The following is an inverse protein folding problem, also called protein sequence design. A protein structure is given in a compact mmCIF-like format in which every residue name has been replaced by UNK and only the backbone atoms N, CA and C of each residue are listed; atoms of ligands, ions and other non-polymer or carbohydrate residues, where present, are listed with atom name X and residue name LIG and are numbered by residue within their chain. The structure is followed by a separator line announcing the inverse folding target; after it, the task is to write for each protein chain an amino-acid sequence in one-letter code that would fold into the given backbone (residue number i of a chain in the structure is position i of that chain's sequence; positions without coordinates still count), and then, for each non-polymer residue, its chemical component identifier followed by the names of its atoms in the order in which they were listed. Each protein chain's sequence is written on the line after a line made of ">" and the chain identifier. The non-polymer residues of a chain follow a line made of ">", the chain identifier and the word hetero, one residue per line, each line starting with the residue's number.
data_IF_012430072376
#
_entry.id   IF_012430072376
#
_cell.length_a   1.000
_cell.length_b   1.000
_cell.length_c   1.000
_cell.angle_alpha   90.00
_cell.angle_beta   90.00
_cell.angle_gamma   90.00
#
_symmetry.space_group_name_H-M   'P 1'
#
loop_
_entity.id
_entity.type
_entity.pdbx_description
1 polymer ?
#
# COMPACT_ATOMS: atom_id res chain seq x y z
N UNK A 1 7.41 -18.11 -67.86
CA UNK A 1 6.31 -18.24 -66.33
C UNK A 1 7.28 -17.96 -65.12
N UNK A 2 7.70 -17.15 -65.06
CA UNK A 2 7.99 -16.68 -63.67
C UNK A 2 7.25 -16.76 -62.38
N UNK A 3 7.69 -17.80 -61.73
CA UNK A 3 7.04 -17.95 -60.37
C UNK A 3 7.59 -16.79 -59.21
N UNK A 4 6.42 -16.05 -58.92
CA UNK A 4 6.92 -14.82 -57.43
C UNK A 4 6.49 -16.11 -56.42
N UNK A 5 7.44 -16.14 -56.12
CA UNK A 5 7.85 -16.55 -54.49
C UNK A 5 6.64 -15.85 -53.16
N UNK A 6 5.56 -15.69 -52.74
CA UNK A 6 5.63 -14.90 -51.61
C UNK A 6 5.91 -15.29 -50.73
N UNK A 7 6.73 -14.50 -49.65
CA UNK A 7 7.41 -14.90 -48.33
C UNK A 7 6.59 -14.75 -47.64
N UNK A 8 5.85 -14.89 -46.30
CA UNK A 8 5.34 -14.80 -45.37
C UNK A 8 5.88 -13.96 -44.65
N UNK A 9 5.16 -12.37 -44.52
CA UNK A 9 5.38 -11.46 -43.71
C UNK A 9 5.50 -12.16 -42.38
N UNK A 10 6.61 -11.98 -41.59
CA UNK A 10 6.56 -12.17 -40.50
C UNK A 10 5.39 -11.12 -39.55
N UNK A 11 4.15 -11.96 -39.23
CA UNK A 11 3.41 -11.14 -38.46
C UNK A 11 4.21 -10.55 -36.96
N UNK A 12 4.57 -9.16 -36.60
CA UNK A 12 4.65 -8.44 -35.60
C UNK A 12 3.64 -8.45 -34.83
N UNK A 13 4.02 -9.21 -33.70
CA UNK A 13 3.70 -9.91 -32.45
C UNK A 13 3.20 -8.60 -32.12
N UNK A 14 1.45 -8.32 -32.27
CA UNK A 14 1.47 -7.10 -31.83
C UNK A 14 1.96 -6.78 -30.03
N UNK A 15 2.82 -5.37 -29.51
CA UNK A 15 2.81 -5.82 -28.24
C UNK A 15 1.71 -5.00 -27.32
N UNK A 16 1.55 -6.20 -26.53
CA UNK A 16 0.66 -6.00 -25.26
C UNK A 16 1.35 -5.30 -24.10
N UNK A 17 0.65 -4.26 -23.54
CA UNK A 17 0.71 -3.35 -22.44
C UNK A 17 0.21 -3.83 -20.90
N UNK A 18 1.04 -4.11 -20.11
CA UNK A 18 0.90 -4.52 -18.63
C UNK A 18 1.20 -3.21 -17.75
N UNK A 19 0.59 -2.89 -17.25
CA UNK A 19 0.36 -2.11 -16.09
C UNK A 19 0.07 -2.37 -14.54
N UNK A 20 1.13 -2.24 -13.64
CA UNK A 20 1.20 -2.50 -12.11
C UNK A 20 0.64 -1.19 -11.26
N UNK A 21 -0.21 -0.70 -10.93
CA UNK A 21 -0.43 0.09 -9.51
C UNK A 21 0.45 -0.62 -8.60
N UNK A 22 0.55 0.43 -7.76
CA UNK A 22 1.74 0.45 -6.86
C UNK A 22 1.57 1.11 -5.45
N UNK A 23 2.75 1.99 -5.04
CA UNK A 23 2.49 2.75 -4.29
C UNK A 23 3.30 3.91 -4.16
N UNK A 24 3.71 4.75 -3.09
CA UNK A 24 4.54 5.47 -3.10
C UNK A 24 6.46 5.52 -3.46
N UNK A 25 6.82 6.26 -4.42
CA UNK A 25 8.56 5.58 -5.05
C UNK A 25 9.20 5.16 -4.27
N UNK A 26 9.22 5.29 -3.03
CA UNK A 26 10.12 5.31 -1.91
C UNK A 26 9.47 3.61 -1.50
N UNK A 27 8.77 3.45 -1.40
CA UNK A 27 7.47 2.17 -0.64
C UNK A 27 7.90 0.97 -1.43
N UNK A 28 8.08 0.12 -0.55
CA UNK A 28 8.26 -1.55 -0.64
C UNK A 28 6.92 -2.18 -1.86
N UNK A 29 5.82 -1.60 -2.77
CA UNK A 29 5.17 -2.24 -3.46
C UNK A 29 5.77 -1.35 -4.88
N UNK A 30 6.41 -0.31 -4.60
CA UNK A 30 7.14 0.56 -5.94
C UNK A 30 8.10 -0.67 -6.62
N UNK A 31 9.50 -0.65 -5.54
CA UNK A 31 10.06 -2.21 -5.51
C UNK A 31 9.46 -3.00 -5.97
N UNK A 32 9.04 -3.52 -5.53
CA UNK A 32 8.59 -5.15 -5.47
C UNK A 32 7.23 -4.96 -6.91
N UNK A 33 6.55 -3.94 -7.49
CA UNK A 33 5.79 -4.10 -8.46
C UNK A 33 7.38 -4.00 -9.71
N UNK A 34 8.05 -3.09 -9.77
CA UNK A 34 9.20 -2.89 -10.52
C UNK A 34 10.04 -4.24 -10.90
N UNK A 35 10.43 -4.94 -9.71
CA UNK A 35 10.89 -6.19 -9.99
C UNK A 35 10.04 -7.17 -10.48
N UNK A 36 8.83 -6.91 -10.12
CA UNK A 36 8.22 -8.28 -11.31
C UNK A 36 8.15 -7.56 -13.13
N UNK A 37 8.07 -6.68 -13.21
CA UNK A 37 8.36 -5.56 -14.32
C UNK A 37 9.80 -6.07 -14.93
N UNK A 38 10.85 -6.06 -13.93
CA UNK A 38 11.83 -6.31 -14.79
C UNK A 38 11.84 -8.18 -14.98
N UNK A 39 11.61 -8.68 -14.31
CA UNK A 39 11.42 -9.98 -14.89
C UNK A 39 10.87 -10.59 -15.98
N UNK A 40 9.14 -9.81 -15.99
CA UNK A 40 8.65 -9.93 -17.46
C UNK A 40 9.15 -9.04 -18.82
N UNK A 41 9.91 -8.20 -18.57
CA UNK A 41 10.89 -7.70 -19.67
C UNK A 41 11.53 -7.88 -19.86
N UNK A 42 12.30 -8.76 -19.08
CA UNK A 42 13.07 -10.17 -19.57
C UNK A 42 12.82 -11.44 -20.70
N UNK A 43 11.45 -11.82 -20.88
CA UNK A 43 11.21 -12.72 -22.02
C UNK A 43 10.29 -12.26 -22.64
N UNK A 44 10.26 -10.92 -22.65
CA UNK A 44 9.13 -10.12 -23.29
C UNK A 44 9.23 -10.69 -24.92
N UNK A 45 9.88 -11.11 -25.56
CA UNK A 45 10.09 -11.57 -27.23
C UNK A 45 9.66 -12.39 -26.85
N UNK A 46 9.19 -13.63 -26.29
CA UNK A 46 8.45 -14.69 -25.91
C UNK A 46 7.03 -14.84 -25.87
N UNK A 47 6.51 -13.95 -25.41
CA UNK A 47 5.13 -13.82 -25.00
C UNK A 47 4.89 -12.19 -25.17
N UNK A 48 5.34 -11.58 -25.62
CA UNK A 48 4.85 -10.54 -26.51
C UNK A 48 4.04 -9.16 -25.10
N UNK A 49 4.50 -9.43 -24.04
CA UNK A 49 3.78 -8.58 -23.05
C UNK A 49 5.16 -7.26 -22.67
N UNK A 50 4.94 -6.22 -22.52
CA UNK A 50 5.79 -5.21 -21.72
C UNK A 50 5.11 -4.66 -20.83
N UNK A 51 5.44 -4.81 -19.45
CA UNK A 51 5.74 -4.79 -17.92
C UNK A 51 6.01 -2.98 -17.66
N UNK A 52 4.99 -2.09 -16.97
CA UNK A 52 5.43 -1.10 -15.72
C UNK A 52 4.58 -0.94 -14.50
N UNK A 53 5.68 -0.59 -14.04
CA UNK A 53 5.01 -0.50 -12.49
C UNK A 53 4.72 1.23 -12.32
N UNK A 54 3.54 1.62 -11.62
CA UNK A 54 2.96 2.76 -11.38
C UNK A 54 2.98 3.29 -10.50
N UNK A 55 3.51 4.38 -9.84
CA UNK A 55 3.01 4.74 -8.99
C UNK A 55 2.03 5.54 -8.27
N UNK A 56 1.38 5.19 -6.99
CA UNK A 56 0.20 5.59 -6.93
C UNK A 56 -0.35 5.89 -5.65
N UNK A 57 -0.94 6.11 -4.98
CA UNK A 57 -1.95 6.19 -3.22
C UNK A 57 -1.94 5.30 -2.87
N UNK A 58 -1.63 3.29 -3.03
CA UNK A 58 -1.61 2.41 -2.53
C UNK A 58 -2.77 1.64 -2.58
N UNK A 59 -3.42 0.82 -1.90
CA UNK A 59 -4.22 0.13 -2.11
C UNK A 59 -5.71 -0.02 -2.44
N UNK A 60 -6.31 1.04 -2.02
CA UNK A 60 -7.81 1.59 -2.08
C UNK A 60 -7.66 1.93 -3.49
N UNK A 61 -6.60 2.85 -4.18
CA UNK A 61 -6.53 3.53 -5.09
C UNK A 61 -6.40 2.43 -6.41
N UNK A 62 -5.48 1.67 -6.05
CA UNK A 62 -4.82 0.64 -7.08
C UNK A 62 -6.92 -0.48 -7.67
N UNK A 63 -6.99 -0.84 -6.62
CA UNK A 63 -8.35 -1.51 -6.58
C UNK A 63 -9.34 -0.58 -7.41
N UNK A 64 -9.57 0.39 -7.25
CA UNK A 64 -10.85 1.47 -8.13
C UNK A 64 -9.88 1.89 -9.03
N UNK A 65 -8.84 1.70 -9.51
CA UNK A 65 -8.14 1.89 -10.94
C UNK A 65 -8.17 0.59 -11.65
N UNK A 66 -8.01 -0.66 -11.12
CA UNK A 66 -8.02 -2.31 -11.82
C UNK A 66 -9.38 -2.46 -11.59
N UNK A 67 -10.55 -2.11 -11.16
CA UNK A 67 -12.03 -1.85 -11.56
C UNK A 67 -12.27 -0.91 -12.47
N UNK A 68 -12.06 -0.17 -12.43
CA UNK A 68 -11.61 0.91 -13.65
C UNK A 68 -11.62 0.50 -14.90
N UNK A 69 -10.29 -0.72 -15.27
CA UNK A 69 -9.76 -1.13 -16.12
C UNK A 69 -8.32 -0.69 -16.57
N UNK A 70 -8.11 0.54 -15.52
CA UNK A 70 -6.95 1.53 -16.01
C UNK A 70 -5.55 0.91 -15.57
N UNK A 71 -5.63 -0.24 -14.53
CA UNK A 71 -4.59 -1.36 -14.06
C UNK A 71 -4.74 -2.75 -14.84
N UNK A 72 -4.04 -3.34 -15.00
CA UNK A 72 -4.29 -4.94 -15.05
C UNK A 72 -3.82 -5.65 -14.05
N UNK A 73 -3.16 -4.96 -13.13
CA UNK A 73 -2.76 -5.78 -12.03
C UNK A 73 -2.35 -4.51 -10.82
N UNK A 74 -2.69 -4.87 -9.48
CA UNK A 74 -2.31 -3.93 -8.18
C UNK A 74 -1.53 -4.78 -7.17
N UNK A 75 -0.79 -3.69 -6.68
CA UNK A 75 -0.39 -3.92 -5.15
C UNK A 75 -1.12 -3.35 -3.90
N UNK A 76 -1.82 -4.82 -3.37
CA UNK A 76 -2.48 -4.50 -2.42
C UNK A 76 -2.30 -5.18 -0.98
N UNK A 77 -2.58 -4.47 0.12
CA UNK A 77 -3.36 -4.69 1.29
C UNK A 77 -4.45 -6.36 1.49
N UNK A 78 -4.43 -7.16 2.15
CA UNK A 78 -5.00 -7.94 2.09
C UNK A 78 -6.37 -7.97 2.42
N UNK A 79 -6.93 -7.16 3.45
CA UNK A 79 -8.12 -6.32 4.07
C UNK A 79 -8.42 -5.18 2.73
N UNK A 80 -7.78 -4.83 2.01
CA UNK A 80 -8.11 -3.67 1.36
C UNK A 80 -8.82 -5.12 0.11
N UNK A 81 -8.22 -6.00 -0.36
CA UNK A 81 -8.69 -7.20 -1.16
C UNK A 81 -10.05 -7.55 -0.90
N UNK A 82 -9.92 -8.13 0.39
CA UNK A 82 -11.23 -8.80 1.13
C UNK A 82 -12.30 -7.85 1.07
N UNK A 83 -12.17 -6.43 1.30
CA UNK A 83 -13.31 -5.29 1.19
C UNK A 83 -13.87 -4.84 0.18
N UNK A 84 -12.87 -5.18 -1.18
CA UNK A 84 -12.98 -5.13 -2.29
C UNK A 84 -14.24 -5.88 -2.93
N UNK A 85 -13.51 -6.93 -2.86
CA UNK A 85 -14.76 -8.47 -3.10
C UNK A 85 -15.49 -8.41 -2.12
N UNK A 86 -15.89 -8.52 -1.39
CA UNK A 86 -17.18 -8.25 -0.62
C UNK A 86 -18.21 -6.77 -0.63
N UNK A 87 -17.38 -5.68 -0.72
CA UNK A 87 -17.87 -4.37 -0.98
C UNK A 87 -18.63 -4.12 -0.17
N UNK A 88 -17.32 -3.76 1.17
CA UNK A 88 -17.75 -3.19 2.86
C UNK A 88 -16.59 -1.88 2.95
N UNK A 89 -16.64 -1.48 3.82
CA UNK A 89 -15.64 -0.67 3.97
C UNK A 89 -15.41 0.48 2.79
N UNK A 90 -14.35 0.99 2.75
CA UNK A 90 -13.84 1.81 1.70
C UNK A 90 -14.93 1.88 -0.11
N UNK A 91 -15.43 0.05 0.09
CA UNK A 91 -15.95 -0.08 -0.89
C UNK A 91 -17.74 -0.80 -1.11
N UNK A 92 -17.81 -0.09 -0.36
CA UNK A 92 -19.58 -0.20 0.29
C UNK A 92 -20.50 1.21 -1.15
N UNK A 93 -20.04 1.92 -1.40
CA UNK A 93 -20.23 2.87 -2.46
C UNK A 93 -20.54 2.18 -3.66
N UNK A 94 -19.51 1.22 -3.91
CA UNK A 94 -19.08 0.65 -5.00
C UNK A 94 -19.74 -0.91 -5.24
N UNK A 95 -20.12 -1.35 -4.31
CA UNK A 95 -20.41 -2.92 -4.19
C UNK A 95 -19.22 -3.56 -4.54
N UNK A 96 -19.86 -5.07 -4.29
CA UNK A 96 -18.91 -6.23 -3.86
C UNK A 96 -18.27 -6.20 -5.75
N UNK A 97 -17.09 -6.72 -6.02
CA UNK A 97 -16.38 -6.81 -6.84
C UNK A 97 -15.47 -8.26 -6.91
N UNK A 98 -17.00 -9.59 -7.22
CA UNK A 98 -16.83 -10.83 -7.53
C UNK A 98 -15.61 -11.43 -8.54
N UNK A 99 -15.11 -10.28 -9.67
CA UNK A 99 -14.19 -10.46 -10.64
C UNK A 99 -12.96 -10.64 -9.58
N UNK A 100 -12.58 -9.66 -8.92
CA UNK A 100 -11.15 -9.21 -8.14
C UNK A 100 -10.91 -10.93 -8.08
N UNK A 101 -8.99 -11.38 -8.53
CA UNK A 101 -8.21 -12.16 -8.32
C UNK A 101 -7.14 -12.14 -7.44
N UNK A 102 -7.16 -12.63 -6.44
CA UNK A 102 -5.51 -12.64 -5.51
C UNK A 102 -4.60 -13.16 -6.91
N UNK A 103 -3.36 -13.34 -7.20
CA UNK A 103 -2.26 -13.77 -7.72
C UNK A 103 -1.29 -14.46 -6.81
N UNK A 104 -0.91 -13.86 -6.28
CA UNK A 104 0.21 -14.39 -5.09
C UNK A 104 0.65 -13.65 -4.11
N UNK A 105 0.31 -13.78 -2.67
CA UNK A 105 1.34 -12.48 -1.86
C UNK A 105 2.69 -12.86 -1.73
N UNK A 106 3.38 -11.73 -1.62
CA UNK A 106 4.50 -10.94 -1.91
C UNK A 106 5.54 -10.99 -0.11
N UNK A 107 4.71 -10.52 0.31
CA UNK A 107 5.46 -10.11 1.98
C UNK A 107 4.19 -9.87 2.82
N UNK A 108 4.69 -10.55 3.98
CA UNK A 108 3.96 -9.36 5.15
C UNK A 108 3.81 -8.09 5.46
N UNK A 109 3.02 -7.34 5.90
CA UNK A 109 2.61 -6.23 6.34
C UNK A 109 2.22 -5.65 7.65
N UNK A 110 3.30 -6.09 8.73
CA UNK A 110 2.93 -5.97 10.49
C UNK A 110 2.32 -3.73 10.17
N UNK A 111 1.17 -3.39 11.02
CA UNK A 111 1.31 -2.26 11.24
C UNK A 111 2.47 -1.77 12.18
N UNK A 112 2.81 -0.89 12.09
CA UNK A 112 4.20 -0.50 12.42
C UNK A 112 3.84 1.23 12.69
N UNK A 113 3.86 1.78 14.17
CA UNK A 113 3.79 2.64 14.57
C UNK A 113 5.29 3.45 15.33
N UNK A 114 5.71 4.55 14.48
CA UNK A 114 6.66 5.35 14.77
C UNK A 114 6.90 6.07 15.44
N UNK A 115 7.04 6.92 16.38
CA UNK A 115 6.85 7.89 17.07
C UNK A 115 8.63 8.55 17.01
N UNK A 116 8.69 9.99 17.68
CA UNK A 116 9.92 10.98 17.83
C UNK A 116 10.18 10.62 19.31
N UNK A 117 11.67 10.40 19.36
CA UNK A 117 11.96 10.18 20.81
C UNK A 117 11.33 11.05 22.17
N UNK A 118 11.17 12.06 21.82
CA UNK A 118 10.94 13.52 22.43
C UNK A 118 9.26 13.37 22.50
N UNK A 119 8.71 12.74 21.93
CA UNK A 119 6.66 13.14 21.90
C UNK A 119 6.60 12.42 23.07
N UNK A 120 7.05 11.99 23.76
CA UNK A 120 6.56 11.21 25.21
C UNK A 120 5.59 9.88 24.73
N UNK A 121 5.53 9.41 23.74
CA UNK A 121 5.24 8.43 23.32
C UNK A 121 5.78 6.44 23.78
N UNK A 122 5.10 6.01 24.79
CA UNK A 122 5.67 4.67 24.62
C UNK A 122 4.60 3.40 24.14
N UNK A 123 3.37 3.31 24.01
CA UNK A 123 1.96 2.57 23.32
C UNK A 123 1.19 3.67 22.57
N UNK A 124 0.31 2.57 22.08
CA UNK A 124 -0.64 3.20 20.95
C UNK A 124 -1.45 3.72 22.11
N UNK A 125 -1.98 3.74 23.27
CA UNK A 125 -2.86 4.78 23.67
C UNK A 125 -2.35 6.33 24.32
N UNK A 126 -0.65 6.21 24.04
CA UNK A 126 -0.49 7.40 24.13
C UNK A 126 0.03 8.29 23.01
N UNK A 127 -1.01 8.10 21.99
CA UNK A 127 -1.25 8.76 20.70
C UNK A 127 -2.67 9.74 20.67
N UNK A 128 -3.10 9.45 21.63
CA UNK A 128 -4.07 10.57 21.93
C UNK A 128 -3.07 11.79 22.45
N UNK A 129 -4.80 13.13 22.10
CA UNK A 129 -4.18 14.72 21.70
C UNK A 129 -2.11 14.75 21.13
N UNK A 130 -1.81 13.67 20.36
CA UNK A 130 -1.12 13.79 19.19
C UNK A 130 -1.01 14.18 18.54
N UNK A 131 -0.22 14.87 17.19
CA UNK A 131 -0.03 15.20 15.91
C UNK A 131 0.42 13.88 14.86
N UNK A 132 -0.37 12.99 14.84
CA UNK A 132 -0.52 11.73 14.04
C UNK A 132 -0.55 11.51 12.45
N UNK A 133 0.39 11.06 11.34
CA UNK A 133 0.06 10.91 10.48
C UNK A 133 -1.07 9.08 10.55
N UNK A 134 -2.23 9.27 10.04
CA UNK A 134 -3.07 8.51 9.72
C UNK A 134 -2.74 7.68 8.51
N UNK A 135 -2.15 7.94 7.38
CA UNK A 135 -2.06 7.74 6.06
C UNK A 135 -2.78 9.00 5.09
N UNK A 136 -2.54 8.77 3.86
CA UNK A 136 -2.75 9.22 2.97
C UNK A 136 -4.08 9.02 2.05
N UNK A 137 -5.14 9.65 1.83
CA UNK A 137 -6.27 9.01 1.36
C UNK A 137 -6.19 8.03 0.32
N UNK A 138 -6.63 7.06 0.18
CA UNK A 138 -6.76 5.58 -0.84
C UNK A 138 -5.71 4.70 -0.81
N UNK A 139 -4.98 5.36 0.70
CA UNK A 139 -4.02 4.17 1.01
C UNK A 139 -4.77 2.94 1.74
N UNK A 140 -3.80 1.79 1.55
CA UNK A 140 -4.44 0.64 2.55
C UNK A 140 -3.66 1.28 4.11
N UNK A 141 -2.85 2.48 4.44
CA UNK A 141 -2.01 2.52 5.23
C UNK A 141 -3.69 3.29 6.09
N UNK A 142 -4.08 4.53 5.71
CA UNK A 142 -5.52 4.80 5.89
C UNK A 142 -6.39 4.11 5.97
N UNK A 143 -6.86 2.96 5.95
CA UNK A 143 -7.58 2.28 5.55
C UNK A 143 -7.83 1.26 6.66
N UNK A 144 -6.53 0.73 7.10
CA UNK A 144 -6.07 -0.64 8.44
C UNK A 144 -5.87 0.57 9.53
N UNK A 145 -5.34 1.82 9.87
CA UNK A 145 -6.11 2.70 10.84
C UNK A 145 -7.07 3.01 11.12
N UNK A 146 -7.86 3.56 10.06
CA UNK A 146 -8.94 3.54 10.46
C UNK A 146 -9.62 2.86 11.35
N UNK A 147 -9.79 1.79 10.67
CA UNK A 147 -10.26 0.70 11.49
C UNK A 147 -9.57 0.05 12.66
N UNK A 148 -8.04 -0.04 13.06
CA UNK A 148 -7.61 0.73 14.55
C UNK A 148 -7.99 1.74 15.39
N UNK A 149 -8.46 2.53 14.83
CA UNK A 149 -8.74 3.76 15.81
C UNK A 149 -10.48 3.39 15.64
N UNK A 150 -11.05 2.56 15.15
CA UNK A 150 -12.67 1.79 15.41
C UNK A 150 -12.45 1.07 16.91
N UNK A 151 -11.59 -0.17 16.13
CA UNK A 151 -11.39 -0.75 17.76
C UNK A 151 -10.90 -0.39 18.56
N UNK A 152 -10.53 1.04 18.54
CA UNK A 152 -9.72 1.75 20.19
C UNK A 152 -11.26 2.66 20.62
N UNK A 153 -12.54 2.61 19.58
CA UNK A 153 -12.89 4.29 20.15
C UNK A 153 -12.80 4.96 19.67
N UNK A 154 -11.72 5.39 18.91
CA UNK A 154 -11.23 6.79 18.20
C UNK A 154 -12.29 7.35 17.30
N UNK A 155 -11.77 8.40 17.41
CA UNK A 155 -11.65 8.87 15.81
C UNK A 155 -10.88 10.07 15.78
N UNK A 156 -10.90 10.89 14.55
CA UNK A 156 -10.18 12.15 14.23
C UNK A 156 -9.64 13.19 15.05
N UNK A 157 -10.96 13.71 16.07
CA UNK A 157 -10.47 14.37 17.16
C UNK A 157 -10.08 13.90 18.27
N UNK A 158 -9.64 12.47 18.49
CA UNK A 158 -8.45 11.91 19.45
C UNK A 158 -7.39 12.40 19.49
N UNK A 159 -6.96 13.08 18.03
CA UNK A 159 -5.58 13.77 17.65
C UNK A 159 -5.64 15.23 17.83
N UNK A 160 -4.48 15.45 18.23
CA UNK A 160 -4.29 16.88 17.72
C UNK A 160 -4.10 17.02 17.14
N UNK A 161 -3.77 16.42 15.99
CA UNK A 161 -3.84 16.55 14.17
C UNK A 161 -3.78 14.88 13.72
N UNK A 162 -4.96 14.85 12.68
CA UNK A 162 -4.77 13.55 11.65
C UNK A 162 -4.38 13.75 10.78
N UNK A 163 -2.86 14.12 10.64
CA UNK A 163 -2.60 14.08 9.24
C UNK A 163 -2.79 12.77 8.36
N UNK A 164 -2.08 13.68 7.06
CA UNK A 164 -2.70 12.62 5.75
C UNK A 164 -1.75 12.66 5.05
N UNK A 165 -0.06 12.88 5.02
CA UNK A 165 0.38 12.52 4.63
C UNK A 165 0.98 11.02 3.83
N UNK A 166 1.78 11.83 3.11
CA UNK A 166 2.08 9.95 1.98
C UNK A 166 2.91 9.24 2.87
N UNK A 167 3.68 8.26 1.91
CA UNK A 167 4.10 7.59 2.54
C UNK A 167 6.23 7.99 2.62
N UNK A 168 6.19 9.36 1.54
CA UNK A 168 7.39 9.30 1.58
C UNK A 168 7.87 11.08 2.18
N UNK A 169 6.76 11.41 2.71
CA UNK A 169 6.45 12.61 3.24
C UNK A 169 6.69 12.76 5.30
N UNK A 170 6.01 11.23 5.76
CA UNK A 170 5.81 10.83 6.80
C UNK A 170 7.29 11.12 7.54
N UNK A 171 8.68 10.61 7.02
CA UNK A 171 9.41 10.49 7.75
C UNK A 171 9.75 12.08 8.10
N UNK A 172 10.10 12.66 6.47
CA UNK A 172 11.30 14.17 7.22
C UNK A 172 10.33 14.75 7.89
N UNK A 173 8.55 14.64 7.98
CA UNK A 173 7.78 15.32 8.74
C UNK A 173 7.82 14.89 9.85
N UNK A 174 8.11 14.17 10.45
CA UNK A 174 8.51 13.78 11.59
C UNK A 174 9.74 13.94 12.85
N UNK A 175 11.03 14.12 11.51
CA UNK A 175 12.42 14.65 12.05
C UNK A 175 12.05 16.22 11.87
N UNK A 176 11.37 16.75 11.08
CA UNK A 176 11.41 18.19 11.49
C UNK A 176 10.08 18.33 12.20
N UNK A 177 10.25 17.75 13.36
CA UNK A 177 9.07 18.25 14.18
C UNK A 177 7.51 18.73 14.07
N UNK A 178 6.64 18.38 12.53
CA UNK A 178 5.75 18.33 11.97
C UNK A 178 4.37 17.73 12.76
N UNK A 179 4.48 16.65 13.12
CA UNK A 179 4.26 15.39 13.42
C UNK A 179 4.78 14.88 14.52
N UNK A 180 4.12 13.89 15.42
CA UNK A 180 4.57 13.27 16.74
C UNK A 180 5.00 11.88 16.38
N UNK A 181 4.21 11.16 15.63
CA UNK A 181 4.26 10.04 15.40
C UNK A 181 3.67 9.79 14.07
N UNK A 182 3.42 8.59 13.26
CA UNK A 182 3.14 8.26 12.20
C UNK A 182 2.61 6.30 11.98
N UNK A 183 1.65 6.23 11.83
CA UNK A 183 1.32 4.58 11.47
C UNK A 183 1.73 4.45 9.98
N UNK A 184 2.21 3.10 9.79
CA UNK A 184 2.45 3.25 8.24
C UNK A 184 1.86 1.24 8.04
N UNK A 185 1.31 0.43 8.05
CA UNK A 185 1.29 -0.98 7.11
C UNK A 185 2.45 -1.12 6.47
N UNK A 186 3.42 -1.82 6.48
CA UNK A 186 4.25 -1.59 5.40
C UNK A 186 5.37 -3.10 5.26
N UNK A 187 5.51 -3.61 4.55
CA UNK A 187 6.52 -4.75 4.55
C UNK A 187 8.01 -4.28 5.05
N UNK A 188 8.69 -4.77 5.96
CA UNK A 188 10.09 -5.27 6.00
C UNK A 188 11.09 -5.47 5.48
N UNK A 189 12.33 -5.09 5.29
CA UNK A 189 12.93 -3.39 6.26
C UNK A 189 12.00 -2.54 5.01
N UNK A 190 11.60 -1.70 5.78
CA UNK A 190 11.19 -0.61 4.89
C UNK A 190 12.52 0.73 4.89
N UNK A 191 12.61 1.70 3.45
CA UNK A 191 13.48 2.71 3.80
C UNK A 191 13.01 3.94 4.73
N UNK A 192 10.95 3.98 4.82
CA UNK A 192 10.17 5.00 5.10
C UNK A 192 10.36 5.21 6.57
N UNK A 193 10.91 3.19 6.91
CA UNK A 193 11.07 3.07 8.59
C UNK A 193 12.48 3.41 9.12
N UNK A 194 13.33 3.09 8.13
CA UNK A 194 14.68 3.38 8.57
C UNK A 194 15.14 4.64 8.52
N UNK A 195 15.00 5.30 7.98
CA UNK A 195 15.53 6.69 7.53
C UNK A 195 15.46 7.38 8.66
N UNK A 196 13.98 7.41 9.30
CA UNK A 196 13.79 8.21 10.50
C UNK A 196 14.38 8.14 11.84
N UNK A 197 14.59 6.55 12.02
CA UNK A 197 15.05 5.67 12.92
C UNK A 197 16.70 6.37 13.11
N UNK A 198 17.25 6.33 11.80
CA UNK A 198 18.55 6.67 11.78
C UNK A 198 18.82 8.17 11.92
N UNK A 199 18.13 9.07 11.45
CA UNK A 199 18.35 10.02 10.88
C UNK A 199 18.19 11.17 12.28
N UNK A 200 17.30 10.77 12.84
CA UNK A 200 16.50 11.92 14.03
C UNK A 200 16.07 10.91 15.08
N UNK A 201 16.61 9.59 15.36
CA UNK A 201 16.57 8.85 16.22
C UNK A 201 14.57 8.56 16.90
N UNK A 202 14.00 8.32 15.79
CA UNK A 202 12.68 7.63 16.35
C UNK A 202 12.62 6.30 16.41
N UNK A 203 11.46 5.92 17.19
CA UNK A 203 11.39 4.87 17.65
C UNK A 203 10.19 4.28 17.19
N UNK A 204 10.45 2.89 16.98
CA UNK A 204 8.97 1.79 16.91
C UNK A 204 8.31 1.55 18.46
N UNK A 205 6.95 1.84 18.04
CA UNK A 205 5.78 1.58 19.55
C UNK A 205 5.39 0.16 19.24
N UNK A 206 5.29 -0.20 20.07
CA UNK A 206 4.56 -1.26 20.27
C UNK A 206 2.43 -0.73 19.81
N UNK A 207 2.52 -1.79 19.05
CA UNK A 207 1.03 -1.84 18.99
C UNK A 207 0.20 -3.22 19.34
N UNK A 208 -0.24 -2.94 20.77
CA UNK A 208 -0.74 -4.10 21.58
C UNK A 208 -1.96 -3.60 22.44
N UNK A 209 -2.61 -4.54 23.00
CA UNK A 209 -3.75 -4.31 23.56
C UNK A 209 -4.93 -4.96 23.86
N UNK A 210 -5.85 -4.75 24.56
CA UNK A 210 -7.32 -6.19 24.56
C UNK A 210 -7.74 -5.59 23.10
N UNK A 211 -7.83 -4.37 22.70
CA UNK A 211 -8.61 -4.26 21.50
C UNK A 211 -7.92 -4.62 19.80
N UNK A 212 -6.82 -4.49 20.24
CA UNK A 212 -5.71 -5.10 19.07
C UNK A 212 -5.87 -6.32 19.18
N UNK A 213 -5.82 -7.35 20.35
CA UNK A 213 -6.47 -8.44 20.06
C UNK A 213 -7.42 -9.00 19.36
N UNK A 214 -8.67 -8.24 20.27
CA UNK A 214 -9.96 -8.07 18.92
C UNK A 214 -9.67 -8.20 18.13
N UNK A 215 -9.42 -7.54 17.27
CA UNK A 215 -9.36 -6.60 15.90
C UNK A 215 -8.68 -7.88 14.97
N UNK A 216 -7.40 -8.56 15.73
CA UNK A 216 -6.63 -9.52 15.10
C UNK A 216 -7.74 -10.84 15.00
N UNK A 217 -8.19 -11.23 16.29
CA UNK A 217 -9.07 -12.05 16.34
C UNK A 217 -10.79 -12.12 15.24
N UNK A 218 -11.22 -10.99 15.15
CA UNK A 218 -12.18 -10.92 14.23
C UNK A 218 -11.81 -11.01 12.58
N UNK A 219 -10.85 -10.80 12.51
CA UNK A 219 -10.09 -10.73 11.15
C UNK A 219 -9.06 -11.36 10.56
N UNK A 220 -9.92 -12.08 10.02
CA UNK A 220 -8.25 -13.66 9.56
C UNK A 220 -7.30 -12.84 8.30
N UNK A 221 -7.51 -12.00 7.72
CA UNK A 221 -6.31 -11.26 7.33
C UNK A 221 -5.58 -9.70 7.68
N UNK A 222 -5.63 -10.47 9.46
CA UNK A 222 -4.57 -9.68 10.14
C UNK A 222 -3.67 -10.43 10.88
#
# INVERSE_FOLDING_TARGET
>A
AAAAALAPGAASAQQQFVTIGTGGVTGVYYAAGGAICRLMNQTRAEHGFRCSAESTGGSVFNLNAMRKGEFDFGMVQSDAQYNAYNGVADFEDAGAWEELRAVFSVHPEPFTLVARPDAGIAAVGDLECKRVNIGNPGSGTQASMLIMMEALGWTRDTFALAAELRADEHGPALCDNQIDAFYYAVGHPSANIADPTTTCGARLVPIEGEAIDGLVAEHPYY
#
